data_IF_063793199848
#
_entry.id   IF_063793199848
#
_cell.length_a   1.000
_cell.length_b   1.000
_cell.length_c   1.000
_cell.angle_alpha   90.00
_cell.angle_beta   90.00
_cell.angle_gamma   90.00
#
_symmetry.space_group_name_H-M   'P 1'
#
loop_
_entity.id
_entity.type
_entity.pdbx_description
1 polymer ?
#
# COMPACT_ATOMS: atom_id res chain seq x y z
N UNK A 1 -44.77 -3.63 27.78
CA UNK A 1 -43.99 -3.78 26.42
C UNK A 1 -42.74 -3.06 26.82
N UNK A 2 -41.55 -4.28 26.81
CA UNK A 2 -40.48 -3.97 26.99
C UNK A 2 -39.80 -3.90 25.57
N UNK A 3 -39.04 -2.92 25.59
CA UNK A 3 -38.35 -2.96 24.04
C UNK A 3 -36.98 -3.21 24.55
N UNK A 4 -36.40 -4.19 24.09
CA UNK A 4 -34.90 -4.63 24.02
C UNK A 4 -34.36 -3.73 23.05
N UNK A 5 -33.20 -2.91 23.20
CA UNK A 5 -32.31 -2.71 22.19
C UNK A 5 -31.22 -3.38 22.22
N UNK A 6 -30.99 -3.39 20.90
CA UNK A 6 -29.74 -4.67 21.17
C UNK A 6 -28.09 -4.31 21.05
N UNK A 7 -27.93 -4.31 22.27
CA UNK A 7 -26.56 -4.18 22.58
C UNK A 7 -25.66 -4.48 21.50
N UNK A 8 -24.88 -3.72 20.67
CA UNK A 8 -24.10 -3.56 20.14
C UNK A 8 -23.01 -3.92 21.15
N UNK A 9 -22.52 -5.55 21.00
CA UNK A 9 -20.86 -5.75 21.75
C UNK A 9 -20.03 -4.96 20.79
N UNK A 10 -19.18 -3.91 21.13
CA UNK A 10 -18.17 -3.18 20.92
C UNK A 10 -16.85 -4.11 20.90
N UNK A 11 -16.33 -5.14 20.11
CA UNK A 11 -15.19 -5.91 19.87
C UNK A 11 -14.16 -4.75 19.59
N UNK A 12 -13.40 -3.99 20.67
CA UNK A 12 -12.47 -3.36 20.14
C UNK A 12 -11.18 -4.52 20.02
N UNK A 13 -11.29 -4.06 18.98
CA UNK A 13 -10.11 -4.71 18.08
C UNK A 13 -8.82 -3.81 18.69
N UNK A 14 -8.06 -4.55 19.57
CA UNK A 14 -6.53 -4.29 19.79
C UNK A 14 -6.07 -3.80 18.59
N UNK A 15 -5.82 -2.55 18.57
CA UNK A 15 -4.81 -2.07 17.51
C UNK A 15 -3.53 -1.71 18.46
N UNK A 16 -2.73 -2.84 18.32
CA UNK A 16 -1.94 -2.67 19.01
C UNK A 16 -0.80 -1.61 18.88
N UNK A 17 -1.06 -1.10 19.62
CA UNK A 17 0.05 0.74 19.51
C UNK A 17 1.48 0.28 20.04
N UNK A 18 2.26 -0.46 19.16
CA UNK A 18 3.43 -0.42 19.31
C UNK A 18 4.27 0.82 19.07
N UNK A 19 4.78 0.86 20.27
CA UNK A 19 5.20 2.62 21.00
C UNK A 19 6.18 2.51 20.28
N UNK A 20 6.86 2.35 18.75
CA UNK A 20 7.88 1.98 17.98
C UNK A 20 8.26 3.48 18.38
N UNK A 21 9.74 3.97 18.73
CA UNK A 21 9.89 5.71 18.65
C UNK A 21 10.40 5.74 16.84
N UNK A 22 10.41 6.89 16.13
CA UNK A 22 10.82 7.25 15.32
C UNK A 22 12.02 6.82 14.62
N UNK A 23 13.41 6.67 15.40
CA UNK A 23 14.15 5.80 14.97
C UNK A 23 14.05 4.49 14.45
N UNK A 24 13.83 3.89 15.81
CA UNK A 24 13.42 2.32 15.51
C UNK A 24 12.29 1.64 14.30
N UNK A 25 11.13 3.08 13.81
CA UNK A 25 10.41 2.84 12.59
C UNK A 25 11.35 2.70 11.53
N UNK A 26 12.15 3.78 11.57
CA UNK A 26 13.16 4.13 9.82
C UNK A 26 14.00 2.70 9.82
N UNK A 27 14.56 2.19 10.73
CA UNK A 27 15.12 1.24 10.60
C UNK A 27 14.51 0.27 10.61
N UNK A 28 13.07 -0.16 11.57
CA UNK A 28 12.49 -1.05 10.98
C UNK A 28 11.65 -1.25 9.53
N UNK A 29 11.81 -0.08 8.78
CA UNK A 29 11.12 0.19 7.33
C UNK A 29 11.29 -0.93 6.49
N UNK A 30 10.88 -1.94 6.00
CA UNK A 30 10.95 -2.47 4.43
C UNK A 30 9.83 -2.22 3.46
N UNK A 31 10.54 -2.70 1.93
CA UNK A 31 9.86 -3.13 1.23
C UNK A 31 9.04 -4.20 0.98
N UNK A 32 8.43 -4.52 1.76
CA UNK A 32 7.27 -5.55 1.24
C UNK A 32 6.97 -5.68 0.29
N UNK A 33 7.23 -6.97 -0.42
CA UNK A 33 6.45 -7.41 -2.01
C UNK A 33 5.41 -8.97 -1.74
N UNK A 34 5.89 -9.63 -0.33
CA UNK A 34 5.23 -10.50 -0.35
C UNK A 34 3.99 -10.43 0.84
N UNK A 35 2.79 -10.96 0.38
CA UNK A 35 1.70 -10.33 1.54
C UNK A 35 0.69 -11.66 1.92
N UNK A 36 0.53 -11.60 2.59
CA UNK A 36 -0.78 -13.10 3.25
C UNK A 36 -1.81 -12.79 2.54
N UNK A 37 -2.55 -13.76 2.45
CA UNK A 37 -3.95 -13.82 2.09
C UNK A 37 -5.00 -13.85 3.35
N UNK A 38 -4.70 -12.79 3.68
CA UNK A 38 -5.50 -11.97 4.89
C UNK A 38 -6.38 -11.38 5.16
N UNK A 39 -7.58 -10.81 4.83
CA UNK A 39 -8.17 -9.46 4.86
C UNK A 39 -7.99 -8.22 6.23
N UNK A 40 -7.88 -7.64 5.36
CA UNK A 40 -6.95 -6.32 6.29
C UNK A 40 -8.60 -5.81 7.01
N UNK A 41 -9.05 -5.67 8.65
CA UNK A 41 -9.75 -4.75 8.80
C UNK A 41 -10.34 -3.20 8.13
N UNK A 42 -11.65 -3.27 8.28
CA UNK A 42 -11.61 -1.72 7.84
C UNK A 42 -11.04 -0.80 8.91
N UNK A 43 -10.80 -1.06 10.14
CA UNK A 43 -10.95 0.04 10.92
C UNK A 43 -9.59 0.27 10.89
N UNK A 44 -8.36 -1.02 10.54
CA UNK A 44 -7.29 -0.61 10.19
C UNK A 44 -7.14 0.22 8.82
N UNK A 45 -7.52 0.10 8.08
CA UNK A 45 -7.40 0.88 6.93
C UNK A 45 -7.57 2.07 7.23
N UNK A 46 -8.78 2.54 7.80
CA UNK A 46 -9.32 3.78 8.10
C UNK A 46 -7.87 4.45 9.05
N UNK A 47 -7.65 3.68 9.88
CA UNK A 47 -6.19 4.37 10.82
C UNK A 47 -5.24 4.47 10.01
N UNK A 48 -4.82 3.77 8.75
CA UNK A 48 -3.64 3.84 7.67
C UNK A 48 -4.49 5.27 7.40
N UNK A 49 -5.06 5.45 6.58
CA UNK A 49 -5.39 6.30 5.91
C UNK A 49 -5.51 8.09 6.60
N UNK A 50 -6.27 8.21 7.76
CA UNK A 50 -6.67 8.73 8.54
C UNK A 50 -4.73 9.36 9.06
N UNK A 51 -3.55 8.53 9.54
CA UNK A 51 -2.57 8.91 9.56
C UNK A 51 -1.72 9.36 8.45
N UNK A 52 -2.19 9.31 7.56
CA UNK A 52 -1.76 8.86 5.62
C UNK A 52 -1.76 10.91 5.35
N UNK A 53 -2.93 11.36 5.44
CA UNK A 53 -3.50 12.37 5.86
C UNK A 53 -2.67 13.81 6.23
N UNK A 54 -1.66 13.40 6.88
CA UNK A 54 -0.57 13.92 7.60
C UNK A 54 0.27 14.15 7.03
N UNK A 55 0.36 13.57 5.53
CA UNK A 55 1.81 13.95 5.04
C UNK A 55 1.50 14.94 4.15
N UNK A 56 2.82 15.79 4.22
CA UNK A 56 3.47 17.05 3.54
C UNK A 56 2.80 17.22 2.22
N UNK A 57 2.00 17.96 1.72
CA UNK A 57 1.80 18.09 0.24
C UNK A 57 2.56 20.19 -0.35
N UNK A 58 2.74 20.18 -1.16
CA UNK A 58 2.76 21.07 -2.23
C UNK A 58 1.91 22.17 -1.55
N UNK A 59 2.55 23.43 -1.50
CA UNK A 59 1.13 24.33 -0.54
C UNK A 59 -0.15 24.12 0.06
N UNK A 60 0.46 22.85 0.66
CA UNK A 60 -0.76 22.27 1.47
C UNK A 60 -2.19 21.69 0.83
N UNK A 61 -2.39 21.42 -0.68
CA UNK A 61 -3.19 21.47 -1.48
C UNK A 61 -3.68 20.13 -0.75
N UNK A 62 -3.65 19.30 -0.74
CA UNK A 62 -3.72 18.02 0.00
C UNK A 62 -4.48 17.02 -1.63
N UNK A 63 -3.80 16.96 -2.11
CA UNK A 63 -4.76 16.35 -3.84
C UNK A 63 -4.90 14.77 -3.72
N UNK A 64 -4.91 14.54 -2.63
CA UNK A 64 -4.77 12.50 -2.36
C UNK A 64 -6.39 12.22 -2.94
N UNK A 65 -6.20 11.08 -3.41
CA UNK A 65 -7.71 10.20 -4.04
C UNK A 65 -7.35 8.99 -3.39
N UNK A 66 -7.49 8.25 -2.85
CA UNK A 66 -7.06 6.64 -2.50
C UNK A 66 -8.28 6.14 -2.90
N UNK A 67 -8.48 4.75 -3.51
CA UNK A 67 -8.97 4.01 -3.80
C UNK A 67 -8.90 2.60 -3.42
N UNK A 68 -9.13 1.74 -2.67
CA UNK A 68 -9.21 0.59 -2.06
C UNK A 68 -9.85 -0.36 -2.84
N UNK A 69 -9.18 -1.65 -3.43
CA UNK A 69 -9.64 -2.45 -4.07
C UNK A 69 -9.49 -3.94 -3.01
N UNK A 70 -10.76 -4.58 -3.11
CA UNK A 70 -11.10 -5.77 -2.29
C UNK A 70 -11.77 -6.83 -2.83
N UNK A 71 -11.80 -8.22 -2.47
CA UNK A 71 -12.98 -9.36 -3.35
C UNK A 71 -12.27 -9.71 -4.22
N UNK A 72 -13.82 -9.76 -4.93
CA UNK A 72 -13.64 -9.81 -6.51
C UNK A 72 -12.90 -8.99 -7.61
N UNK A 73 -13.30 -7.58 -7.25
CA UNK A 73 -12.52 -6.26 -7.65
C UNK A 73 -11.28 -6.61 -7.80
N UNK A 74 -10.83 -6.46 -6.58
CA UNK A 74 -9.22 -6.70 -6.77
C UNK A 74 -8.77 -8.12 -7.39
N UNK A 75 -9.48 -9.15 -7.58
CA UNK A 75 -8.71 -10.31 -8.53
C UNK A 75 -9.24 -10.13 -9.75
N UNK A 76 -10.28 -9.13 -10.59
CA UNK A 76 -10.39 -8.64 -11.22
C UNK A 76 -9.16 -7.55 -12.21
N UNK A 77 -8.88 -6.84 -11.17
CA UNK A 77 -7.83 -6.07 -11.48
C UNK A 77 -6.52 -6.88 -11.85
N UNK A 78 -6.04 -7.23 -10.96
CA UNK A 78 -4.98 -8.26 -11.09
C UNK A 78 -4.91 -8.94 -12.20
N UNK A 79 -6.07 -9.86 -12.95
CA UNK A 79 -6.38 -10.86 -13.85
C UNK A 79 -5.94 -9.63 -14.76
N UNK A 80 -6.76 -8.67 -15.04
CA UNK A 80 -6.33 -7.73 -16.50
C UNK A 80 -4.97 -6.96 -16.26
N UNK A 81 -4.20 -7.15 -15.17
CA UNK A 81 -3.00 -6.28 -15.25
C UNK A 81 -1.79 -7.68 -15.27
N UNK A 82 -2.17 -8.27 -15.02
CA UNK A 82 -1.64 -10.10 -15.59
C UNK A 82 -1.62 -9.91 -17.15
N UNK A 83 -3.08 -10.07 -17.85
CA UNK A 83 -3.37 -10.00 -19.15
C UNK A 83 -2.33 -9.16 -20.13
N UNK A 84 -2.51 -7.72 -19.38
CA UNK A 84 -1.96 -6.91 -20.13
C UNK A 84 -0.33 -7.04 -20.47
N UNK A 85 0.33 -7.59 -19.28
CA UNK A 85 1.78 -7.24 -19.18
C UNK A 85 2.13 -8.90 -20.52
N UNK A 86 1.13 -9.64 -19.93
CA UNK A 86 1.13 -11.03 -20.93
C UNK A 86 1.40 -10.38 -22.27
N UNK A 87 -0.03 -9.78 -22.78
CA UNK A 87 0.21 -9.09 -24.14
C UNK A 87 1.14 -8.59 -24.74
N UNK A 88 2.15 -8.21 -23.86
CA UNK A 88 3.33 -6.86 -24.33
C UNK A 88 2.59 -5.37 -24.47
N UNK A 89 1.37 -5.13 -23.72
CA UNK A 89 0.86 -4.15 -23.78
C UNK A 89 1.71 -2.76 -23.17
N UNK A 90 2.11 -1.75 -24.29
CA UNK A 90 3.35 -0.82 -23.48
C UNK A 90 2.38 0.23 -22.32
N UNK A 91 3.43 0.82 -21.66
CA UNK A 91 2.98 1.62 -20.88
C UNK A 91 2.85 2.89 -21.23
N UNK A 92 1.68 3.53 -20.74
CA UNK A 92 1.07 5.00 -20.99
C UNK A 92 0.96 5.73 -20.02
N UNK A 93 2.08 6.01 -19.39
CA UNK A 93 2.23 6.80 -17.98
C UNK A 93 1.92 8.21 -18.42
N UNK A 94 0.87 8.86 -17.61
CA UNK A 94 1.11 10.51 -17.64
C UNK A 94 1.50 11.83 -18.20
N UNK A 95 3.17 10.95 -17.88
CA UNK A 95 4.60 12.10 -17.53
C UNK A 95 5.57 10.90 -18.52
N UNK A 96 6.36 11.38 -19.24
CA UNK A 96 7.77 10.57 -19.52
C UNK A 96 8.29 9.72 -18.63
N UNK A 97 8.72 8.55 -18.69
CA UNK A 97 9.36 7.86 -17.40
C UNK A 97 10.77 7.97 -17.80
N UNK A 98 11.33 8.78 -17.06
CA UNK A 98 12.70 9.05 -16.95
C UNK A 98 13.86 7.83 -15.91
N UNK A 99 14.08 6.68 -17.08
CA UNK A 99 14.76 5.33 -16.73
C UNK A 99 15.89 5.24 -16.73
N UNK A 100 16.39 6.47 -16.84
CA UNK A 100 18.17 6.77 -16.91
C UNK A 100 18.92 6.79 -15.94
N UNK A 101 19.59 6.36 -15.35
CA UNK A 101 20.67 6.13 -14.16
C UNK A 101 21.68 5.80 -14.61
N UNK A 102 23.30 6.51 -14.39
CA UNK A 102 24.26 5.94 -14.87
C UNK A 102 25.18 5.96 -13.52
N UNK A 103 26.23 5.17 -13.74
CA UNK A 103 27.07 5.43 -12.63
C UNK A 103 26.84 4.18 -11.61
N UNK A 104 27.54 4.66 -10.76
CA UNK A 104 26.59 4.26 -9.36
C UNK A 104 25.07 3.80 -8.78
N UNK A 105 24.55 4.28 -9.07
CA UNK A 105 22.90 4.67 -9.31
C UNK A 105 22.51 3.34 -10.05
N UNK A 106 22.91 3.22 -11.24
CA UNK A 106 22.58 2.54 -12.20
C UNK A 106 23.36 0.85 -11.68
N UNK A 107 24.29 1.01 -10.63
CA UNK A 107 24.78 -0.45 -10.33
C UNK A 107 23.49 -0.31 -9.55
N UNK A 108 23.42 -0.09 -8.36
CA UNK A 108 22.51 0.13 -6.83
C UNK A 108 21.04 -0.23 -7.72
N UNK A 109 20.47 0.47 -9.11
CA UNK A 109 19.18 -0.03 -9.20
C UNK A 109 19.14 -1.63 -9.93
N UNK A 110 20.60 -1.98 -10.45
CA UNK A 110 20.76 -3.61 -11.31
C UNK A 110 20.59 -4.70 -9.85
N UNK A 111 21.48 -4.18 -8.81
CA UNK A 111 21.68 -5.01 -7.07
C UNK A 111 20.02 -5.47 -7.21
N UNK A 112 19.60 -4.04 -6.87
CA UNK A 112 17.87 -4.29 -6.28
C UNK A 112 16.91 -5.24 -7.50
N UNK A 113 17.26 -4.98 -8.33
CA UNK A 113 16.83 -5.81 -9.57
C UNK A 113 17.19 -7.48 -9.05
N UNK A 114 18.31 -7.36 -9.06
CA UNK A 114 18.82 -8.65 -8.57
C UNK A 114 18.39 -9.75 -7.64
N UNK A 115 18.49 -8.69 -6.40
CA UNK A 115 18.08 -9.17 -5.30
C UNK A 115 16.26 -9.47 -5.06
N UNK A 116 15.75 -8.87 -6.22
CA UNK A 116 13.88 -8.84 -6.46
C UNK A 116 13.44 -9.82 -7.34
N UNK A 117 14.01 -10.43 -7.89
CA UNK A 117 13.88 -11.30 -9.36
C UNK A 117 14.53 -13.21 -9.14
N UNK A 118 15.85 -12.64 -8.32
CA UNK A 118 16.71 -13.84 -8.14
C UNK A 118 16.07 -15.09 -6.56
N UNK A 119 15.39 -14.19 -6.61
CA UNK A 119 15.01 -15.05 -5.45
C UNK A 119 14.13 -16.39 -5.40
#
# INVERSE_FOLDING_TARGET
MNELSPEIENSESTVVDSEMNLIEAIYARRSVRGFLDKEVPQSLLNRVFEIAQKTPSNCNVQPWKAYVASGELKDKLKQKMVENVTKGVEANPDYPYRSTFENEYRKRQVECAVALYSS
#
